data_IF_188772838992
#
_entry.id   IF_188772838992
#
_cell.length_a   1.000
_cell.length_b   1.000
_cell.length_c   1.000
_cell.angle_alpha   90.00
_cell.angle_beta   90.00
_cell.angle_gamma   90.00
#
_symmetry.space_group_name_H-M   'P 1'
#
loop_
_entity.id
_entity.type
_entity.pdbx_description
1 polymer ?
#
# COMPACT_ATOMS: atom_id res chain seq x y z
N UNK A 1 -9.20 9.62 -13.02
CA UNK A 1 -9.77 10.30 -11.51
C UNK A 1 -9.41 9.20 -10.64
N UNK A 2 -8.20 9.66 -9.59
CA UNK A 2 -8.53 8.41 -8.78
C UNK A 2 -8.39 8.94 -7.27
N UNK A 3 -9.51 9.40 -7.07
CA UNK A 3 -9.30 10.08 -5.32
C UNK A 3 -8.72 9.35 -4.26
N UNK A 4 -7.35 9.67 -4.09
CA UNK A 4 -6.78 8.56 -2.75
C UNK A 4 -7.45 10.10 -1.85
N UNK A 5 -8.05 9.34 -0.77
CA UNK A 5 -8.50 9.91 0.77
C UNK A 5 -7.43 9.69 1.53
N UNK A 6 -7.05 10.80 2.46
CA UNK A 6 -5.91 10.63 3.30
C UNK A 6 -6.45 9.57 4.51
N UNK A 7 -5.91 8.88 4.90
CA UNK A 7 -5.85 8.31 6.46
C UNK A 7 -5.51 8.80 7.35
N UNK A 8 -5.74 9.72 8.35
CA UNK A 8 -5.95 10.53 9.28
C UNK A 8 -5.45 9.16 10.38
N UNK A 9 -4.17 8.60 10.58
CA UNK A 9 -3.17 8.06 11.64
C UNK A 9 -4.24 8.25 12.98
N UNK A 10 -4.75 7.78 13.59
CA UNK A 10 -4.96 8.07 15.15
C UNK A 10 -4.33 6.90 15.60
N UNK A 11 -3.23 6.74 16.16
CA UNK A 11 -2.28 5.55 16.98
C UNK A 11 -3.15 5.40 18.37
N UNK A 12 -3.99 4.31 18.34
CA UNK A 12 -4.09 3.63 19.44
C UNK A 12 -3.16 2.64 19.90
N UNK A 13 -2.05 2.48 20.65
CA UNK A 13 -1.50 2.24 21.08
C UNK A 13 -2.35 0.57 22.37
N UNK A 14 -3.11 -0.29 21.92
CA UNK A 14 -2.59 -1.55 22.60
C UNK A 14 -1.84 -2.49 22.39
N UNK A 15 -1.04 -2.35 23.76
CA UNK A 15 -0.49 -3.12 24.35
C UNK A 15 -1.02 -4.35 24.24
N UNK A 16 -1.08 -5.65 23.54
CA UNK A 16 -1.18 -7.00 23.38
C UNK A 16 -0.04 -7.83 23.74
N UNK A 17 -0.18 -8.01 25.29
CA UNK A 17 0.93 -9.30 25.43
C UNK A 17 0.94 -10.77 24.76
N UNK A 18 2.27 -11.19 24.63
CA UNK A 18 1.79 -12.92 23.56
C UNK A 18 1.31 -13.43 24.80
N UNK A 19 0.02 -14.00 24.22
CA UNK A 19 -0.24 -15.12 24.45
C UNK A 19 0.29 -16.29 24.15
N UNK A 20 1.11 -17.53 24.98
CA UNK A 20 1.64 -18.72 24.85
C UNK A 20 0.68 -19.40 24.02
N UNK A 21 0.81 -20.38 22.68
CA UNK A 21 -0.02 -20.94 22.41
C UNK A 21 0.65 -23.28 23.25
N UNK A 22 0.04 -22.95 23.47
CA UNK A 22 0.19 -24.68 23.66
C UNK A 22 -0.29 -25.84 22.58
N UNK A 23 0.55 -26.66 21.82
CA UNK A 23 0.31 -28.02 21.27
C UNK A 23 -0.31 -28.79 22.22
N UNK A 24 -1.93 -29.10 22.29
CA UNK A 24 -2.76 -30.05 22.48
C UNK A 24 -2.59 -31.28 21.71
N UNK A 25 -2.12 -32.28 21.80
CA UNK A 25 -2.41 -33.44 20.82
C UNK A 25 -3.53 -34.04 20.94
N UNK A 26 -5.16 -34.08 20.37
CA UNK A 26 -6.03 -35.10 20.72
C UNK A 26 -6.81 -35.63 19.43
N UNK A 27 -5.99 -36.68 19.37
CA UNK A 27 -6.54 -37.88 18.38
C UNK A 27 -8.63 -37.89 18.44
N UNK A 28 -8.57 -37.44 17.49
CA UNK A 28 -10.37 -37.59 17.81
C UNK A 28 -10.67 -37.72 15.93
N UNK A 29 -11.33 -39.13 16.25
CA UNK A 29 -12.08 -39.62 15.15
C UNK A 29 -13.18 -39.29 13.97
N UNK A 30 -12.68 -38.89 12.98
CA UNK A 30 -13.88 -38.27 11.78
C UNK A 30 -14.90 -39.10 11.59
N UNK A 31 -16.02 -38.67 11.63
CA UNK A 31 -17.46 -39.14 11.44
C UNK A 31 -17.54 -38.93 9.95
N UNK A 32 -17.90 -40.58 8.69
CA UNK A 32 -17.86 -40.12 7.55
C UNK A 32 -19.65 -39.49 7.85
N UNK A 33 -19.72 -38.09 7.08
CA UNK A 33 -21.01 -38.10 6.07
C UNK A 33 -20.77 -37.71 5.04
N UNK A 34 -22.30 -37.98 4.05
CA UNK A 34 -22.29 -38.07 2.87
C UNK A 34 -21.93 -36.96 2.46
N UNK A 35 -20.71 -37.08 1.27
CA UNK A 35 -20.35 -36.07 0.26
C UNK A 35 -21.36 -35.47 -0.52
N UNK A 36 -21.59 -34.11 -0.14
CA UNK A 36 -22.61 -32.66 -0.61
C UNK A 36 -21.36 -32.25 -1.00
N UNK A 37 -22.09 -32.30 -2.39
CA UNK A 37 -20.96 -31.86 -4.11
C UNK A 37 -20.89 -30.34 -3.49
N UNK A 38 -19.72 -29.81 -3.14
CA UNK A 38 -19.38 -28.72 -3.27
C UNK A 38 -19.01 -28.30 -4.33
N UNK A 39 -20.01 -27.34 -5.00
CA UNK A 39 -19.35 -26.59 -6.48
C UNK A 39 -18.25 -25.61 -6.39
N UNK A 40 -17.21 -26.29 -7.12
CA UNK A 40 -16.08 -25.49 -7.87
C UNK A 40 -14.72 -25.37 -6.66
N UNK A 41 -13.96 -26.56 -6.49
CA UNK A 41 -12.83 -26.51 -6.61
C UNK A 41 -12.39 -26.13 -7.94
N UNK A 42 -11.30 -25.33 -7.56
CA UNK A 42 -10.68 -25.11 -8.72
C UNK A 42 -9.68 -26.18 -9.31
N UNK A 43 -9.85 -26.76 -10.28
CA UNK A 43 -8.97 -27.38 -10.81
C UNK A 43 -7.25 -27.41 -11.22
N UNK A 44 -6.90 -26.61 -11.05
CA UNK A 44 -5.59 -25.42 -11.59
C UNK A 44 -5.51 -24.84 -11.09
N UNK A 45 -3.97 -24.61 -10.25
CA UNK A 45 -3.38 -23.87 -9.46
C UNK A 45 -3.65 -22.32 -9.88
N UNK A 46 -3.53 -21.95 -11.48
CA UNK A 46 -3.71 -20.90 -12.02
C UNK A 46 -5.25 -20.02 -11.82
N UNK A 47 -6.18 -21.13 -11.59
CA UNK A 47 -7.02 -20.61 -11.49
C UNK A 47 -7.89 -20.37 -9.85
N UNK A 48 -7.63 -21.11 -9.13
CA UNK A 48 -7.28 -20.98 -8.35
C UNK A 48 -6.53 -19.61 -7.87
N UNK A 49 -5.30 -19.22 -7.68
CA UNK A 49 -5.01 -18.28 -7.37
C UNK A 49 -5.23 -16.77 -8.29
N UNK A 50 -5.91 -16.85 -9.33
CA UNK A 50 -6.85 -15.80 -10.03
C UNK A 50 -7.98 -15.61 -9.26
N UNK A 51 -9.03 -16.16 -8.94
CA UNK A 51 -9.91 -16.46 -7.79
C UNK A 51 -9.87 -15.87 -6.86
N UNK A 52 -8.46 -16.34 -5.84
CA UNK A 52 -8.08 -15.81 -4.78
C UNK A 52 -7.79 -14.18 -4.50
N UNK A 53 -6.95 -13.77 -5.77
CA UNK A 53 -6.68 -12.36 -6.12
C UNK A 53 -7.95 -11.51 -6.19
N UNK A 54 -8.79 -12.61 -7.39
CA UNK A 54 -9.82 -11.39 -7.64
C UNK A 54 -10.42 -11.14 -6.30
N UNK A 55 -11.10 -12.10 -5.35
CA UNK A 55 -11.59 -11.89 -3.97
C UNK A 55 -10.86 -10.63 -3.11
N UNK A 56 -9.84 -11.28 -3.00
CA UNK A 56 -8.55 -9.86 -2.49
C UNK A 56 -9.13 -8.32 -2.83
N UNK A 57 -9.08 -8.64 -4.21
CA UNK A 57 -9.17 -7.27 -5.25
C UNK A 57 -10.54 -6.43 -4.34
N UNK A 58 -11.75 -7.07 -4.97
CA UNK A 58 -12.63 -6.82 -4.03
C UNK A 58 -12.88 -6.61 -2.76
N UNK A 59 -12.44 -7.44 -2.12
CA UNK A 59 -11.98 -6.91 -0.52
C UNK A 59 -11.35 -5.38 -0.43
N UNK A 60 -10.31 -5.58 -0.70
CA UNK A 60 -9.23 -3.99 -0.69
C UNK A 60 -10.59 -2.52 -1.62
N UNK A 61 -11.40 -2.89 -1.89
CA UNK A 61 -12.31 -1.93 -2.87
C UNK A 61 -13.48 -1.21 -1.71
N UNK A 62 -13.66 -2.49 -1.30
CA UNK A 62 -14.52 -2.29 -0.60
C UNK A 62 -14.18 -1.77 0.81
N UNK A 63 -12.95 -1.76 1.47
CA UNK A 63 -12.45 -1.46 2.20
C UNK A 63 -12.06 0.03 2.02
N UNK A 64 -11.36 0.25 1.34
CA UNK A 64 -11.52 1.94 0.70
C UNK A 64 -12.74 2.19 0.03
N UNK A 65 -13.75 1.98 0.01
CA UNK A 65 -15.48 2.43 0.25
C UNK A 65 -15.69 2.63 1.85
N UNK A 66 -14.77 2.07 2.56
CA UNK A 66 -15.62 2.37 4.03
C UNK A 66 -14.31 3.49 4.43
N UNK A 67 -13.40 3.49 4.10
CA UNK A 67 -12.53 4.52 4.21
C UNK A 67 -12.65 6.47 4.22
N UNK A 68 -13.36 5.90 2.67
CA UNK A 68 -14.00 6.97 2.62
C UNK A 68 -15.41 7.77 2.82
N UNK A 69 -15.99 6.55 3.40
CA UNK A 69 -17.16 6.99 4.41
C UNK A 69 -16.66 7.41 5.78
N UNK A 70 -15.72 6.79 6.08
CA UNK A 70 -14.96 7.76 7.69
C UNK A 70 -14.22 8.92 7.33
N UNK A 71 -13.82 8.99 5.99
CA UNK A 71 -13.17 10.42 6.02
C UNK A 71 -14.54 11.27 5.77
N UNK A 72 -15.78 10.96 5.39
CA UNK A 72 -17.31 11.88 5.10
C UNK A 72 -17.84 11.71 6.54
N UNK A 73 -17.21 11.00 7.78
CA UNK A 73 -18.39 10.88 8.93
C UNK A 73 -18.65 12.15 9.46
N UNK A 74 -19.93 12.48 9.75
CA UNK A 74 -20.01 13.53 10.90
C UNK A 74 -20.06 13.74 12.32
N UNK A 75 -19.60 12.17 12.79
CA UNK A 75 -19.57 12.30 14.07
C UNK A 75 -18.58 10.93 14.55
N UNK A 76 -17.84 11.07 15.53
CA UNK A 76 -16.37 10.29 16.00
C UNK A 76 -16.97 8.87 15.85
N UNK A 77 -18.35 8.36 16.22
CA UNK A 77 -18.81 7.18 16.19
C UNK A 77 -18.74 6.65 14.93
N UNK A 78 -19.60 7.67 13.85
CA UNK A 78 -19.24 7.03 12.29
C UNK A 78 -18.25 6.50 12.03
N UNK A 79 -17.31 7.31 12.13
CA UNK A 79 -15.88 7.55 11.47
C UNK A 79 -15.26 5.87 12.02
N UNK A 80 -15.03 5.98 13.56
CA UNK A 80 -15.08 4.91 14.17
C UNK A 80 -15.54 3.60 13.38
N UNK A 81 -16.75 3.48 13.49
CA UNK A 81 -17.48 1.94 12.42
C UNK A 81 -17.32 2.20 11.28
N UNK A 82 -17.48 3.19 10.51
CA UNK A 82 -16.42 2.89 9.51
C UNK A 82 -15.08 2.60 8.84
N UNK A 83 -13.96 2.89 10.16
CA UNK A 83 -12.79 2.55 10.28
C UNK A 83 -12.31 0.97 10.76
N UNK A 84 -13.38 0.98 11.51
CA UNK A 84 -13.72 -0.65 11.72
C UNK A 84 -14.02 -1.63 10.65
N UNK A 85 -14.89 -1.17 9.58
CA UNK A 85 -15.27 -2.21 8.66
C UNK A 85 -14.52 -2.14 7.18
N UNK A 86 -13.62 -1.17 7.72
CA UNK A 86 -12.25 -1.10 6.61
C UNK A 86 -11.32 -1.73 6.91
N UNK A 87 -11.22 -2.04 8.21
CA UNK A 87 -9.93 -2.73 8.58
C UNK A 87 -10.47 -4.52 8.53
N UNK A 88 -11.73 -4.93 8.46
CA UNK A 88 -11.71 -6.01 8.57
C UNK A 88 -11.89 -6.59 6.77
N UNK A 89 -12.12 -5.69 6.49
CA UNK A 89 -12.08 -5.98 4.93
C UNK A 89 -10.22 -5.99 4.32
N UNK A 90 -9.87 -5.41 4.83
CA UNK A 90 -8.06 -5.41 5.02
C UNK A 90 -7.85 -6.63 5.31
N UNK A 91 -8.43 -7.25 6.55
CA UNK A 91 -8.04 -8.48 6.68
C UNK A 91 -8.35 -9.84 5.96
N UNK A 92 -9.94 -9.46 5.42
CA UNK A 92 -10.34 -10.16 4.49
C UNK A 92 -9.79 -10.17 2.95
N UNK A 93 -9.24 -9.47 2.63
CA UNK A 93 -8.02 -8.87 1.38
C UNK A 93 -6.66 -9.67 1.53
N UNK A 94 -6.27 -9.30 2.90
CA UNK A 94 -5.36 -9.99 3.12
C UNK A 94 -4.80 -12.01 3.22
N UNK A 95 -5.98 -12.13 3.58
CA UNK A 95 -6.47 -13.66 3.61
C UNK A 95 -6.53 -14.43 1.97
N UNK A 96 -7.05 -13.74 1.45
CA UNK A 96 -6.98 -13.97 0.03
C UNK A 96 -5.97 -13.74 -1.02
N UNK A 97 -5.21 -12.84 -0.57
CA UNK A 97 -4.20 -12.55 -1.15
C UNK A 97 -3.38 -13.68 -0.56
N UNK A 98 -2.75 -14.14 0.46
CA UNK A 98 -2.04 -14.85 0.62
C UNK A 98 -2.57 -16.32 0.20
N UNK A 99 -3.83 -17.06 0.16
CA UNK A 99 -4.51 -17.85 -1.20
C UNK A 99 -3.62 -17.60 -2.24
N UNK A 100 -3.89 -16.57 -3.18
CA UNK A 100 -3.55 -16.09 -3.90
C UNK A 100 -1.78 -16.76 -4.40
N UNK A 101 -0.80 -16.18 -3.45
CA UNK A 101 0.40 -16.31 -3.72
C UNK A 101 0.83 -17.81 -3.51
N UNK A 102 0.08 -18.49 -2.19
CA UNK A 102 0.23 -19.85 -1.84
C UNK A 102 0.19 -20.36 -3.47
N UNK A 103 -0.85 -20.27 -4.20
CA UNK A 103 -1.35 -21.44 -5.65
C UNK A 103 -0.57 -20.89 -6.61
N UNK A 104 0.15 -19.35 -6.75
CA UNK A 104 1.20 -19.18 -7.64
C UNK A 104 2.26 -18.09 -7.29
N UNK A 105 3.26 -18.17 -6.48
CA UNK A 105 4.32 -17.56 -5.88
C UNK A 105 4.62 -16.48 -6.45
N UNK A 106 4.88 -16.70 -8.23
CA UNK A 106 5.60 -15.70 -9.07
C UNK A 106 4.10 -14.54 -9.64
N UNK A 107 3.06 -14.82 -8.83
CA UNK A 107 2.02 -13.21 -8.94
C UNK A 107 2.30 -12.49 -8.24
N UNK A 108 3.47 -11.42 -8.65
CA UNK A 108 3.52 -10.14 -8.74
C UNK A 108 2.50 -9.22 -7.78
N UNK A 109 1.14 -9.36 -8.66
CA UNK A 109 0.42 -8.32 -8.23
C UNK A 109 -0.28 -8.98 -7.12
N UNK A 110 -0.12 -10.16 -6.80
CA UNK A 110 -0.72 -10.22 -5.30
C UNK A 110 0.37 -9.99 -4.28
N UNK A 111 1.18 -10.65 -4.55
CA UNK A 111 2.17 -9.59 -3.44
C UNK A 111 2.09 -8.65 -3.21
N UNK A 112 2.62 -7.28 -4.16
CA UNK A 112 1.74 -6.03 -4.26
C UNK A 112 0.36 -5.73 -3.48
N UNK A 113 -0.38 -6.39 -3.79
CA UNK A 113 -1.34 -5.75 -3.21
C UNK A 113 -1.95 -6.65 -1.51
N UNK A 114 -1.23 -7.79 -1.32
CA UNK A 114 -0.64 -8.18 -0.12
C UNK A 114 -0.11 -7.43 0.71
N UNK A 115 0.61 -6.43 -0.08
CA UNK A 115 1.70 -5.51 0.96
C UNK A 115 0.42 -4.19 1.05
N UNK A 116 -0.04 -3.79 0.09
CA UNK A 116 -1.17 -2.90 0.45
C UNK A 116 -2.44 -2.67 1.34
N UNK A 117 -3.14 -4.10 1.53
CA UNK A 117 -3.79 -4.11 2.86
C UNK A 117 -2.93 -4.16 3.97
N UNK A 118 -1.65 -4.86 4.32
CA UNK A 118 -0.97 -4.52 5.28
C UNK A 118 -0.60 -3.25 6.07
N UNK A 119 0.01 -2.67 4.61
CA UNK A 119 0.45 -1.10 4.69
C UNK A 119 -0.69 -0.11 5.54
N UNK A 120 -1.90 -0.73 4.43
CA UNK A 120 -3.47 0.14 5.23
C UNK A 120 -3.62 -0.32 6.49
N UNK A 121 -3.50 -1.24 7.55
CA UNK A 121 -3.05 -1.64 8.77
C UNK A 121 -2.44 -1.40 9.44
N UNK A 122 -1.20 -0.49 8.43
CA UNK A 122 -0.23 -0.12 9.76
C UNK A 122 0.89 -1.53 9.78
N UNK A 123 0.83 -2.64 9.52
CA UNK A 123 1.56 -3.65 9.24
C UNK A 123 3.05 -3.55 8.57
N UNK A 124 3.67 -2.19 8.65
CA UNK A 124 4.28 -1.99 7.52
C UNK A 124 5.66 -2.90 7.11
N UNK A 125 6.15 -3.73 8.20
CA UNK A 125 7.20 -4.55 8.02
C UNK A 125 6.62 -5.70 7.19
N UNK A 126 5.68 -6.13 7.40
CA UNK A 126 5.03 -7.50 6.40
C UNK A 126 4.41 -6.59 4.95
N UNK A 127 3.84 -5.35 5.12
CA UNK A 127 3.57 -4.76 3.89
C UNK A 127 5.59 -4.69 3.11
N UNK A 128 6.28 -4.29 3.37
CA UNK A 128 7.82 -4.37 3.01
C UNK A 128 8.23 -5.26 2.65
N UNK A 129 8.30 -6.15 3.30
CA UNK A 129 8.40 -7.84 3.30
C UNK A 129 7.47 -7.79 1.43
N UNK A 130 6.14 -7.92 1.80
CA UNK A 130 5.40 -8.13 0.71
C UNK A 130 5.93 -7.50 -1.06
N UNK A 131 5.97 -6.39 -0.38
CA UNK A 131 6.34 -5.51 -1.75
C UNK A 131 7.75 -6.08 -2.13
N UNK A 132 9.22 -6.15 -1.14
CA UNK A 132 9.82 -7.05 -1.91
C UNK A 132 9.65 -8.11 -2.70
N UNK A 133 9.16 -9.00 -2.26
CA UNK A 133 8.76 -9.91 -3.00
C UNK A 133 7.90 -9.74 -4.64
N UNK A 134 7.04 -8.85 -5.09
CA UNK A 134 6.59 -8.56 -5.64
C UNK A 134 7.69 -7.62 -6.53
N UNK A 135 8.87 -7.02 -6.41
CA UNK A 135 9.74 -6.40 -6.97
C UNK A 135 11.13 -7.55 -7.05
N UNK A 136 11.21 -8.55 -6.38
CA UNK A 136 12.31 -9.37 -7.03
C UNK A 136 11.25 -10.30 -8.04
N UNK A 137 10.59 -10.89 -8.04
CA UNK A 137 10.08 -10.98 -9.75
C UNK A 137 9.42 -10.10 -10.38
N UNK A 138 8.76 -8.75 -10.14
CA UNK A 138 9.44 -7.50 -11.14
C UNK A 138 9.77 -6.29 -10.73
N UNK A 139 11.05 -6.48 -11.14
CA UNK A 139 11.94 -5.11 -10.25
C UNK A 139 11.38 -3.81 -11.05
N UNK A 140 10.67 -3.78 -12.58
CA UNK A 140 9.78 -2.77 -12.96
C UNK A 140 8.55 -2.36 -12.44
N UNK A 141 8.28 -2.84 -11.61
CA UNK A 141 7.01 -2.31 -11.42
C UNK A 141 6.83 -1.42 -10.53
N UNK A 142 6.13 -0.27 -10.49
CA UNK A 142 6.22 1.10 -10.41
C UNK A 142 4.94 1.40 -9.01
N UNK A 143 4.05 0.57 -9.58
CA UNK A 143 3.11 0.05 -8.25
C UNK A 143 3.77 -0.22 -6.87
N UNK A 144 4.29 -1.12 -6.96
CA UNK A 144 4.94 -1.75 -5.88
C UNK A 144 6.36 -0.92 -5.27
N UNK A 145 6.77 0.11 -6.27
CA UNK A 145 8.07 0.84 -5.65
C UNK A 145 7.49 1.88 -5.04
N UNK A 146 5.94 2.82 -5.24
CA UNK A 146 5.50 4.13 -4.75
C UNK A 146 5.21 3.49 -3.13
N UNK A 147 3.99 2.38 -3.42
CA UNK A 147 3.46 1.79 -2.21
C UNK A 147 4.69 1.28 -1.27
N UNK A 148 5.69 1.02 -1.19
CA UNK A 148 6.83 1.14 -0.93
C UNK A 148 7.63 1.74 -0.34
N UNK A 149 7.97 2.94 -0.25
CA UNK A 149 7.89 4.28 -0.28
C UNK A 149 7.03 5.18 0.45
N UNK A 150 5.40 4.74 0.42
CA UNK A 150 4.73 4.86 1.30
C UNK A 150 5.02 3.91 3.18
N UNK A 151 4.76 2.95 2.45
CA UNK A 151 5.36 2.30 4.29
C UNK A 151 6.25 2.55 4.60
N UNK A 152 7.59 2.83 4.30
CA UNK A 152 8.98 3.60 4.52
C UNK A 152 8.27 4.97 5.30
N UNK A 153 7.90 5.14 4.56
CA UNK A 153 6.79 6.68 5.58
C UNK A 153 6.29 6.28 7.31
N UNK A 154 5.81 5.22 6.66
CA UNK A 154 5.21 4.56 8.11
C UNK A 154 6.03 4.49 9.01
N UNK A 155 7.70 4.10 9.09
CA UNK A 155 8.35 3.93 9.78
C UNK A 155 9.19 4.95 10.31
N UNK A 156 9.26 5.98 9.72
CA UNK A 156 9.82 6.91 9.44
C UNK A 156 11.20 6.40 9.06
N UNK A 157 11.50 5.94 7.79
CA UNK A 157 12.33 5.51 6.87
C UNK A 157 12.77 6.31 5.55
N UNK A 158 13.12 8.07 6.34
CA UNK A 158 13.03 9.13 5.21
C UNK A 158 14.01 8.98 4.25
N UNK A 159 15.15 8.01 4.07
CA UNK A 159 15.80 7.63 3.10
C UNK A 159 15.64 6.97 1.95
N UNK A 160 15.06 5.65 2.99
CA UNK A 160 14.19 5.07 1.89
C UNK A 160 13.29 5.23 1.09
N UNK A 161 12.36 5.95 1.51
CA UNK A 161 11.38 6.74 1.34
C UNK A 161 11.77 7.57 -0.16
N UNK A 162 13.12 8.65 0.33
CA UNK A 162 13.90 9.50 -0.92
C UNK A 162 14.25 8.51 -1.86
N UNK A 163 14.77 7.46 -1.87
CA UNK A 163 15.09 6.20 -2.70
C UNK A 163 14.17 5.98 -3.64
N UNK A 164 13.01 5.61 -3.10
CA UNK A 164 12.00 5.33 -4.20
C UNK A 164 11.34 6.42 -5.15
N UNK A 165 11.01 7.36 -4.17
CA UNK A 165 10.64 8.79 -4.99
C UNK A 165 11.90 9.39 -6.70
N UNK A 166 13.19 9.06 -5.91
CA UNK A 166 13.90 9.05 -7.18
C UNK A 166 14.11 7.99 -8.18
N UNK A 167 13.45 6.46 -7.90
CA UNK A 167 13.64 5.95 -8.71
C UNK A 167 12.36 6.35 -9.65
N UNK A 168 10.95 6.00 -8.98
CA UNK A 168 9.75 6.91 -9.58
C UNK A 168 10.07 8.35 -10.72
N UNK A 169 10.66 8.96 -9.87
CA UNK A 169 10.88 10.10 -10.96
C UNK A 169 11.74 10.00 -12.27
N UNK A 170 12.78 9.09 -12.15
CA UNK A 170 13.35 8.87 -13.44
C UNK A 170 11.89 7.40 -14.51
N UNK A 171 11.49 6.99 -13.75
CA UNK A 171 10.77 5.52 -14.31
C UNK A 171 9.45 5.53 -14.83
N UNK A 172 8.70 6.54 -13.74
CA UNK A 172 7.09 6.96 -13.51
C UNK A 172 7.07 8.10 -12.83
N UNK A 173 6.52 9.28 -13.69
CA UNK A 173 6.81 10.57 -13.12
C UNK A 173 5.33 10.74 -12.28
N UNK A 174 4.09 10.04 -12.56
CA UNK A 174 3.13 10.17 -12.41
C UNK A 174 3.17 9.59 -10.59
N UNK A 175 3.41 8.31 -10.64
CA UNK A 175 3.27 7.77 -9.35
C UNK A 175 4.61 8.97 -8.55
N UNK A 176 5.80 9.12 -9.28
CA UNK A 176 6.87 10.03 -8.25
C UNK A 176 5.62 11.37 -7.45
N UNK A 177 5.09 11.79 -8.62
CA UNK A 177 4.00 13.12 -8.23
C UNK A 177 2.76 12.43 -6.80
N UNK A 178 2.62 11.44 -6.85
CA UNK A 178 1.56 10.64 -5.68
C UNK A 178 2.54 10.12 -4.80
N UNK A 179 3.79 9.96 -4.65
CA UNK A 179 4.60 9.41 -3.79
C UNK A 179 4.85 10.86 -2.53
N UNK A 180 5.20 12.33 -4.26
CA UNK A 180 5.82 13.45 -3.14
C UNK A 180 4.48 13.86 -2.14
N UNK A 181 3.22 13.99 -2.84
CA UNK A 181 1.83 14.19 -2.12
C UNK A 181 1.74 13.81 -0.61
N UNK A 182 2.32 12.34 -0.93
CA UNK A 182 2.38 10.91 0.73
C UNK A 182 3.49 11.34 1.48
N UNK A 183 4.26 12.28 0.82
CA UNK A 183 5.63 12.44 1.74
C UNK A 183 5.03 14.08 2.45
N UNK A 184 4.48 14.85 1.72
CA UNK A 184 4.21 15.97 2.01
C UNK A 184 3.39 16.16 3.43
N UNK A 185 2.33 15.42 2.89
CA UNK A 185 1.31 14.86 4.33
C UNK A 185 2.39 14.19 5.40
N UNK A 186 2.66 12.79 5.24
CA UNK A 186 3.77 12.58 6.42
C UNK A 186 3.96 13.56 7.02
N UNK A 187 4.64 15.07 6.45
CA UNK A 187 5.74 15.48 6.99
C UNK A 187 4.62 16.65 7.64
N UNK A 188 3.76 16.65 7.07
CA UNK A 188 2.59 17.89 8.13
C UNK A 188 2.21 16.54 9.40
N UNK A 189 1.91 15.59 9.11
CA UNK A 189 1.36 14.67 10.44
C UNK A 189 3.16 14.74 11.17
N UNK A 190 4.16 14.72 10.64
CA UNK A 190 4.96 14.78 11.91
C UNK A 190 5.57 15.81 12.69
N UNK A 191 4.87 17.11 11.81
CA UNK A 191 4.97 18.34 12.89
C UNK A 191 3.73 18.73 13.76
N UNK A 192 3.18 17.67 13.92
CA UNK A 192 2.03 17.56 14.97
C UNK A 192 2.20 16.68 15.73
N UNK A 193 2.47 15.41 15.41
CA UNK A 193 2.98 14.48 16.08
C UNK A 193 4.58 13.42 15.58
N UNK A 194 5.53 14.28 16.11
CA UNK A 194 6.89 13.91 16.08
C UNK A 194 6.87 12.44 15.80
N UNK A 195 6.27 11.56 16.50
CA UNK A 195 6.89 10.22 16.87
C UNK A 195 8.37 9.56 16.75
N UNK A 196 8.99 10.86 17.88
CA UNK A 196 10.47 10.60 18.09
C UNK A 196 11.37 10.99 16.89
N UNK A 197 10.82 12.13 15.93
CA UNK A 197 11.72 12.72 14.85
C UNK A 197 11.88 13.58 16.02
N UNK A 198 13.86 14.50 15.26
CA UNK A 198 13.40 16.10 15.88
C UNK A 198 12.44 17.30 14.13
N UNK A 199 12.17 18.07 15.02
CA UNK A 199 11.15 18.91 14.39
C UNK A 199 12.87 19.24 13.06
N UNK A 200 14.33 19.39 13.36
CA UNK A 200 15.04 19.89 12.34
C UNK A 200 15.46 18.47 11.05
N UNK A 201 14.77 17.46 11.24
CA UNK A 201 14.69 15.86 10.44
C UNK A 201 13.73 16.02 9.66
N UNK A 202 12.20 16.81 10.28
CA UNK A 202 11.40 16.93 9.12
C UNK A 202 11.62 18.14 8.64
N UNK A 203 12.24 19.03 8.57
CA UNK A 203 12.08 20.89 8.21
C UNK A 203 13.07 20.73 7.07
N UNK A 204 14.68 19.44 7.25
CA UNK A 204 15.29 18.78 6.16
C UNK A 204 14.93 18.35 5.23
N UNK A 205 13.92 17.40 5.57
CA UNK A 205 13.06 16.06 4.57
C UNK A 205 12.14 17.29 3.84
N UNK A 206 11.34 18.26 4.38
CA UNK A 206 10.31 19.01 3.68
C UNK A 206 10.97 19.81 2.37
N UNK A 207 12.56 20.56 2.88
CA UNK A 207 13.29 21.20 2.04
C UNK A 207 13.85 20.90 0.87
N UNK A 208 14.10 19.17 1.12
CA UNK A 208 14.80 18.30 0.16
C UNK A 208 13.46 18.20 -0.92
N UNK A 209 12.31 17.85 -0.25
CA UNK A 209 11.06 18.14 -1.51
C UNK A 209 10.34 18.82 -2.34
N UNK A 210 11.26 20.14 -1.67
CA UNK A 210 10.57 21.93 -2.07
C UNK A 210 11.94 21.38 -3.56
N UNK A 211 12.86 21.01 -3.11
CA UNK A 211 13.92 21.01 -3.96
C UNK A 211 13.66 20.58 -5.66
N UNK A 212 13.26 18.98 -4.62
CA UNK A 212 12.89 18.07 -5.71
C UNK A 212 11.22 18.58 -6.72
N UNK A 213 10.54 19.06 -6.00
CA UNK A 213 9.61 19.90 -6.97
C UNK A 213 10.21 21.03 -7.87
N UNK A 214 10.72 21.60 -7.16
CA UNK A 214 11.61 22.85 -8.55
C UNK A 214 11.97 21.78 -9.66
N UNK A 215 13.45 20.77 -9.25
CA UNK A 215 13.67 19.96 -10.42
C UNK A 215 12.38 19.67 -11.45
N UNK A 216 11.48 19.26 -10.78
CA UNK A 216 10.52 18.55 -11.49
C UNK A 216 9.84 19.61 -12.57
N UNK A 217 9.76 21.06 -11.84
CA UNK A 217 8.88 21.97 -12.46
C UNK A 217 9.66 22.56 -14.16
N UNK A 218 11.74 22.85 -13.42
CA UNK A 218 11.99 22.62 -14.45
C UNK A 218 12.45 21.80 -15.43
N UNK A 219 12.50 20.32 -15.51
CA UNK A 219 12.44 19.52 -16.68
C UNK A 219 11.07 18.88 -17.22
N UNK A 220 10.23 19.71 -16.71
CA UNK A 220 8.52 19.63 -17.80
C UNK A 220 8.48 20.58 -18.62
N UNK A 221 9.43 21.80 -18.03
CA UNK A 221 9.62 23.44 -18.83
C UNK A 221 10.22 22.80 -20.04
N UNK A 222 11.54 22.02 -19.73
CA UNK A 222 12.49 21.93 -20.67
C UNK A 222 11.91 20.54 -22.16
N UNK A 223 10.88 19.74 -21.37
CA UNK A 223 10.27 18.88 -22.02
C UNK A 223 9.55 19.92 -23.14
N UNK A 224 8.51 20.37 -23.15
CA UNK A 224 7.62 21.17 -23.32
C UNK A 224 8.03 21.87 -24.50
N UNK A 225 9.72 22.77 -24.30
CA UNK A 225 10.43 23.53 -25.00
C UNK A 225 10.81 22.89 -25.92
N UNK A 226 11.24 21.41 -25.99
CA UNK A 226 11.83 20.59 -26.90
C UNK A 226 10.68 19.33 -27.92
N UNK A 227 9.23 19.76 -27.36
CA UNK A 227 8.68 19.06 -28.07
C UNK A 227 8.14 20.42 -29.35
N UNK A 228 8.55 21.66 -29.55
CA UNK A 228 8.61 22.78 -30.65
C UNK A 228 8.93 22.61 -31.34
N UNK A 229 7.94 22.09 -32.77
CA UNK A 229 9.10 21.83 -34.12
C UNK A 229 9.59 22.85 -34.54
N UNK A 230 11.10 22.53 -35.41
CA UNK A 230 11.81 23.58 -35.65
C UNK A 230 11.61 24.04 -36.87
N UNK A 231 9.84 23.69 -37.18
CA UNK A 231 9.87 24.20 -38.46
C UNK A 231 9.60 26.35 -38.28
N UNK A 232 10.49 26.78 -37.96
CA UNK A 232 10.76 28.40 -38.49
C UNK A 232 12.31 28.45 -38.79
N UNK A 233 12.76 28.18 -39.03
CA UNK A 233 13.73 29.00 -39.77
C UNK A 233 13.72 30.34 -40.55
N UNK A 234 14.10 31.83 -40.95
CA UNK A 234 13.86 32.57 -41.62
C UNK A 234 13.66 32.29 -42.73
N UNK A 235 12.82 32.46 -43.56
CA UNK A 235 12.29 32.58 -45.52
C UNK A 235 13.50 33.56 -45.50
#
# INVERSE_FOLDING_TARGET
MRSYFGMLMITTTLVVAPAGITLGHGGGSMPSGPAGMVSGTPRNPDEAAKSAYNAGVKSVKKAQEYDADAAKASTPEKTAKAQEKAQKSYHEAIGSFIDAVGAQPKMYQAWNYLGFANRHLGNYDDALAAYAKALEINPNYPEAIEYRGEAYLGLNQVEEAKGAYMALFRDSRPLADELMVAMHRWADARRQDAQGLSSADVDAFAKWMDERAGIAAQTASLAIGAAQPWSQGPR
#
